data_IF_460435108789
#
_entry.id   IF_460435108789
#
_cell.length_a   1.000
_cell.length_b   1.000
_cell.length_c   1.000
_cell.angle_alpha   90.00
_cell.angle_beta   90.00
_cell.angle_gamma   90.00
#
_symmetry.space_group_name_H-M   'P 1'
#
loop_
_entity.id
_entity.type
_entity.pdbx_description
1 polymer ?
#
# COMPACT_ATOMS: atom_id res chain seq x y z
N UNK A 1 11.76 6.47 11.26
CA UNK A 1 10.31 6.99 11.37
C UNK A 1 10.39 8.17 10.87
N UNK A 2 8.67 7.91 10.69
CA UNK A 2 7.93 9.44 10.67
C UNK A 2 8.17 10.58 11.36
N UNK A 3 8.55 11.82 11.07
CA UNK A 3 7.74 12.98 12.00
C UNK A 3 6.65 13.07 11.94
N UNK A 4 6.26 14.12 12.86
CA UNK A 4 5.16 14.25 13.72
C UNK A 4 4.41 15.01 12.55
N UNK A 5 4.39 15.63 11.47
CA UNK A 5 4.13 16.41 10.16
C UNK A 5 3.76 15.50 9.34
N UNK A 6 4.38 14.23 8.85
CA UNK A 6 3.81 12.83 8.65
C UNK A 6 2.75 12.57 8.83
N UNK A 7 2.21 12.29 10.55
CA UNK A 7 1.19 11.74 11.31
C UNK A 7 0.12 12.38 10.92
N UNK A 8 0.33 13.65 10.71
CA UNK A 8 -0.40 14.85 10.84
C UNK A 8 -1.10 15.11 9.71
N UNK A 9 -0.58 15.14 8.36
CA UNK A 9 -0.96 14.56 6.93
C UNK A 9 -1.34 13.53 7.06
N UNK A 10 -1.56 11.93 7.33
CA UNK A 10 -1.77 11.03 7.35
C UNK A 10 -3.60 11.24 7.61
N UNK A 11 -3.19 11.69 9.04
CA UNK A 11 -4.81 11.55 9.79
C UNK A 11 -5.72 12.45 9.19
N UNK A 12 -4.55 13.77 9.00
CA UNK A 12 -5.87 15.22 8.43
C UNK A 12 -6.63 14.94 7.10
N UNK A 13 -5.55 13.77 6.06
CA UNK A 13 -6.44 13.89 4.69
C UNK A 13 -5.13 14.90 3.60
N UNK A 14 -4.66 15.49 4.25
CA UNK A 14 -3.71 16.21 3.45
C UNK A 14 -2.57 15.65 2.59
N UNK A 15 -2.16 14.19 3.01
CA UNK A 15 -1.33 14.06 2.24
C UNK A 15 -1.50 13.32 1.03
N UNK A 16 -1.09 13.65 -0.24
CA UNK A 16 -1.02 14.01 -1.34
C UNK A 16 -0.22 12.62 -2.25
N UNK A 17 -0.93 11.47 -2.51
CA UNK A 17 -0.20 10.29 -3.11
C UNK A 17 0.73 10.97 -4.56
N UNK A 18 1.88 10.86 -4.43
CA UNK A 18 2.43 11.00 -6.04
C UNK A 18 2.43 9.87 -6.75
N UNK A 19 2.25 8.44 -6.60
CA UNK A 19 1.69 7.34 -7.63
C UNK A 19 0.59 6.60 -6.84
N UNK A 20 -0.82 6.38 -7.62
CA UNK A 20 -1.74 5.32 -7.19
C UNK A 20 -1.23 3.59 -8.00
N UNK A 21 -1.97 2.78 -7.45
CA UNK A 21 -2.22 1.54 -8.15
C UNK A 21 -3.15 0.89 -7.47
N UNK A 22 -3.98 0.30 -8.44
CA UNK A 22 -5.26 -0.03 -7.78
C UNK A 22 -4.79 -1.63 -8.31
N UNK A 23 -4.79 -3.26 -7.00
CA UNK A 23 -4.45 -4.52 -6.87
C UNK A 23 -5.78 -4.78 -7.24
N UNK A 24 -7.12 -4.24 -6.92
CA UNK A 24 -7.84 -4.69 -6.18
C UNK A 24 -8.51 -5.82 -7.57
N UNK A 25 -9.08 -6.99 -7.73
CA UNK A 25 -9.61 -7.53 -8.35
C UNK A 25 -8.98 -8.77 -9.28
N UNK A 26 -7.36 -8.24 -8.96
CA UNK A 26 -6.29 -9.21 -9.39
C UNK A 26 -6.02 -10.58 -8.87
N UNK A 27 -5.38 -11.66 -9.48
CA UNK A 27 -5.09 -12.30 -8.76
C UNK A 27 -3.60 -12.07 -7.61
N UNK A 28 -3.71 -12.76 -7.44
CA UNK A 28 -2.44 -12.85 -6.18
C UNK A 28 -1.05 -12.79 -6.76
N UNK A 29 -0.81 -13.55 -7.95
CA UNK A 29 0.32 -13.19 -8.53
C UNK A 29 0.36 -12.18 -9.73
N UNK A 30 -0.73 -11.44 -10.07
CA UNK A 30 -0.72 -10.58 -10.83
C UNK A 30 -0.76 -9.25 -10.32
N UNK A 31 -1.11 -9.22 -8.79
CA UNK A 31 -1.11 -7.98 -7.93
C UNK A 31 0.30 -7.62 -7.37
N UNK A 32 1.06 -9.23 -7.19
CA UNK A 32 2.26 -9.47 -6.77
C UNK A 32 3.33 -8.65 -7.58
N UNK A 33 3.29 -8.95 -8.51
CA UNK A 33 3.63 -8.56 -10.08
C UNK A 33 3.96 -6.96 -10.15
N UNK A 34 2.22 -6.27 -10.20
CA UNK A 34 2.06 -5.12 -9.96
C UNK A 34 2.74 -4.45 -8.98
N UNK A 35 3.12 -4.89 -7.71
CA UNK A 35 3.48 -4.01 -6.55
C UNK A 35 4.67 -3.85 -6.94
N UNK A 36 5.74 -4.89 -7.43
CA UNK A 36 7.00 -4.92 -7.58
C UNK A 36 7.31 -3.52 -8.39
N UNK A 37 6.44 -3.79 -9.40
CA UNK A 37 6.98 -2.71 -10.61
C UNK A 37 6.16 -1.75 -10.77
N UNK A 38 5.67 -1.13 -9.69
CA UNK A 38 5.23 -0.05 -8.56
C UNK A 38 5.90 0.84 -8.50
N UNK A 39 6.75 -0.40 -6.94
CA UNK A 39 7.88 0.30 -6.39
C UNK A 39 8.96 0.82 -6.96
N UNK A 40 9.30 -0.34 -7.85
CA UNK A 40 10.57 0.35 -9.22
C UNK A 40 10.46 1.23 -9.68
N UNK A 41 9.34 1.48 -10.16
CA UNK A 41 9.02 3.17 -10.93
C UNK A 41 9.18 4.02 -9.76
N UNK A 42 8.61 4.09 -8.86
CA UNK A 42 8.34 5.20 -7.82
C UNK A 42 9.82 5.52 -7.15
N UNK A 43 10.25 4.12 -6.75
CA UNK A 43 12.01 4.85 -6.57
C UNK A 43 12.98 5.37 -7.76
N UNK A 44 12.52 4.43 -8.82
CA UNK A 44 13.43 5.24 -9.70
C UNK A 44 13.07 6.58 -10.00
N UNK A 45 11.79 7.11 -9.76
CA UNK A 45 11.67 8.48 -9.96
C UNK A 45 11.71 9.26 -8.71
N UNK A 46 12.29 8.48 -7.80
CA UNK A 46 12.63 9.48 -6.18
C UNK A 46 11.48 10.00 -6.05
N UNK A 47 9.74 9.22 -6.05
CA UNK A 47 8.85 9.46 -5.03
C UNK A 47 9.11 8.93 -4.06
N UNK A 48 7.76 9.71 -3.01
CA UNK A 48 7.92 9.40 -1.84
C UNK A 48 6.46 8.89 -1.20
N UNK A 49 5.63 9.28 -1.55
CA UNK A 49 4.18 8.37 -1.41
C UNK A 49 3.38 7.53 -2.23
N UNK A 50 3.11 6.38 -2.30
CA UNK A 50 2.63 5.15 -2.94
C UNK A 50 1.25 4.96 -2.59
N UNK A 51 0.06 5.57 -3.07
CA UNK A 51 -1.32 4.83 -2.62
C UNK A 51 -1.35 3.03 -3.62
N UNK A 52 -1.90 2.46 -2.19
CA UNK A 52 -1.76 0.75 -3.18
C UNK A 52 -3.56 1.17 -2.74
N UNK A 53 -4.24 0.72 -4.09
CA UNK A 53 -5.76 0.23 -3.65
C UNK A 53 -5.89 -1.34 -4.08
N UNK A 54 -6.34 -2.02 -2.59
CA UNK A 54 -6.46 -3.63 -2.54
C UNK A 54 -7.81 -3.63 -2.28
N UNK A 55 -8.63 -3.03 -2.48
CA UNK A 55 -10.03 -3.45 -2.20
C UNK A 55 -9.95 -3.33 -0.02
N UNK A 56 -11.47 -3.85 -0.10
CA UNK A 56 -11.35 -3.80 1.73
C UNK A 56 -11.09 -5.31 2.18
N UNK A 57 -10.35 -5.41 3.40
CA UNK A 57 -10.21 -6.24 4.80
C UNK A 57 -11.12 -7.64 4.34
N UNK A 58 -11.17 -8.37 4.66
CA UNK A 58 -12.32 -9.27 4.08
C UNK A 58 -13.16 -9.23 5.90
N UNK A 59 -14.13 -9.39 5.93
CA UNK A 59 -15.07 -9.42 7.03
C UNK A 59 -15.50 -10.49 7.61
N UNK A 60 -15.50 -10.99 8.69
CA UNK A 60 -15.77 -11.79 9.50
C UNK A 60 -16.25 -12.91 8.28
N UNK A 61 -15.35 -13.66 7.62
CA UNK A 61 -15.87 -14.34 6.55
C UNK A 61 -16.03 -15.85 7.17
N UNK A 62 -16.70 -16.43 7.90
CA UNK A 62 -16.62 -17.39 8.43
C UNK A 62 -16.98 -18.68 7.40
N UNK A 63 -16.85 -18.00 6.00
CA UNK A 63 -17.09 -19.31 4.95
C UNK A 63 -15.67 -19.55 3.82
N UNK A 64 -15.22 -20.23 3.48
CA UNK A 64 -14.09 -19.94 2.43
C UNK A 64 -14.40 -19.68 1.45
N UNK A 65 -15.74 -19.02 1.12
CA UNK A 65 -16.06 -18.77 -0.18
C UNK A 65 -15.43 -16.89 0.13
N UNK A 66 -15.75 -16.43 0.73
CA UNK A 66 -15.14 -14.90 1.51
C UNK A 66 -13.40 -15.11 1.77
N UNK A 67 -13.14 -15.93 1.39
CA UNK A 67 -11.39 -16.11 1.98
C UNK A 67 -10.63 -15.17 0.64
N UNK A 68 -11.46 -15.13 -0.73
CA UNK A 68 -10.64 -14.80 -1.61
C UNK A 68 -10.57 -12.69 -1.60
N UNK A 69 -12.03 -12.39 -0.63
CA UNK A 69 -11.91 -11.20 -0.56
C UNK A 69 -10.83 -10.57 0.11
N UNK A 70 -10.38 -9.66 -0.15
CA UNK A 70 -9.23 -8.88 0.75
C UNK A 70 -7.90 -9.89 0.59
N UNK A 71 -7.84 -11.25 -0.23
CA UNK A 71 -6.73 -11.78 0.21
C UNK A 71 -5.26 -11.13 -0.56
N UNK A 72 -5.58 -9.81 -1.32
CA UNK A 72 -4.47 -9.10 -1.87
C UNK A 72 -3.99 -8.17 -0.25
N UNK A 73 -4.97 -7.98 0.06
CA UNK A 73 -4.78 -7.02 1.53
C UNK A 73 -4.22 -7.57 2.20
N UNK A 74 -4.31 -9.07 2.82
CA UNK A 74 -3.74 -9.70 3.76
C UNK A 74 -2.53 -10.16 3.26
N UNK A 75 -1.96 -9.96 2.37
CA UNK A 75 -0.67 -10.51 1.65
C UNK A 75 0.32 -9.58 1.44
N UNK A 76 -0.29 -8.43 1.34
CA UNK A 76 0.23 -7.08 1.42
C UNK A 76 1.64 -6.59 2.25
N UNK A 77 1.16 -6.82 3.33
CA UNK A 77 2.36 -6.59 4.65
C UNK A 77 3.67 -7.46 3.91
N UNK A 78 3.12 -8.58 3.64
CA UNK A 78 4.44 -9.78 3.83
C UNK A 78 4.77 -9.10 2.63
N UNK A 79 4.25 -8.81 1.23
CA UNK A 79 5.32 -8.94 -0.16
C UNK A 79 6.26 -7.40 0.57
N UNK A 80 5.96 -6.73 0.64
CA UNK A 80 6.25 -5.33 1.38
C UNK A 80 7.78 -5.32 2.19
N UNK A 81 7.65 -6.32 3.27
CA UNK A 81 8.42 -6.94 4.19
C UNK A 81 9.27 -8.02 3.19
N UNK A 82 9.46 -8.90 2.09
CA UNK A 82 10.19 -9.44 1.79
C UNK A 82 10.81 -9.12 0.44
N UNK A 83 10.35 -7.54 0.33
CA UNK A 83 10.46 -6.71 -1.50
C UNK A 83 11.87 -6.94 -1.17
N UNK A 84 12.49 -6.58 -2.86
CA UNK A 84 14.01 -6.65 -2.85
C UNK A 84 14.32 -4.97 -2.29
N UNK A 85 13.14 -4.08 -2.39
CA UNK A 85 12.89 -2.53 -2.33
C UNK A 85 12.56 -2.37 -0.55
N UNK A 86 12.55 -3.68 0.30
CA UNK A 86 12.28 -3.06 2.00
C UNK A 86 12.81 -1.95 2.91
N UNK A 87 13.83 -2.46 1.95
CA UNK A 87 15.11 -0.86 3.25
C UNK A 87 14.69 0.31 2.41
N UNK A 88 14.01 0.32 1.55
CA UNK A 88 13.67 1.74 0.94
C UNK A 88 12.00 2.21 1.42
N UNK A 89 11.40 2.08 2.48
CA UNK A 89 10.09 1.44 3.03
C UNK A 89 10.19 2.31 4.35
N UNK A 90 9.44 3.28 4.20
CA UNK A 90 9.92 3.80 5.44
C UNK A 90 8.63 3.90 6.66
N UNK A 91 7.61 3.27 6.14
CA UNK A 91 6.31 3.13 6.97
C UNK A 91 5.39 2.96 5.95
N UNK A 92 4.36 2.00 6.55
CA UNK A 92 2.93 1.63 5.91
C UNK A 92 2.06 2.23 6.76
N UNK A 93 0.60 2.39 6.20
CA UNK A 93 -0.21 2.92 6.80
C UNK A 93 -1.23 3.20 6.05
N UNK A 94 -2.72 2.90 6.79
CA UNK A 94 -3.73 2.98 6.25
C UNK A 94 -4.36 4.28 6.17
N UNK A 95 -4.72 4.40 4.31
CA UNK A 95 -4.96 5.37 4.10
C UNK A 95 -6.42 6.56 4.34
N UNK A 96 -6.19 7.73 4.27
CA UNK A 96 -7.43 8.39 4.86
C UNK A 96 -8.75 7.82 4.04
N UNK A 97 -9.85 7.61 4.82
CA UNK A 97 -10.92 7.77 4.23
C UNK A 97 -11.01 7.73 2.52
N UNK A 98 -10.97 9.49 2.57
CA UNK A 98 -10.88 10.17 1.67
C UNK A 98 -9.89 9.29 0.15
N UNK A 99 -8.69 8.69 0.43
CA UNK A 99 -8.13 8.13 -0.47
C UNK A 99 -8.68 6.62 -0.19
N UNK A 100 -9.81 6.16 -0.11
CA UNK A 100 -9.80 4.44 0.19
C UNK A 100 -10.06 3.82 1.31
N UNK A 101 -9.36 4.72 2.95
CA UNK A 101 -9.53 4.66 4.21
C UNK A 101 -9.25 2.54 3.84
N UNK A 102 -10.07 1.73 4.75
CA UNK A 102 -9.22 0.41 4.68
C UNK A 102 -9.18 -0.05 3.90
N UNK A 103 -9.65 0.26 2.67
CA UNK A 103 -9.31 -0.33 1.16
C UNK A 103 -7.92 -0.34 0.85
N UNK A 104 -6.95 0.77 0.71
CA UNK A 104 -5.84 0.90 0.92
C UNK A 104 -4.99 1.72 1.79
N UNK A 105 -3.56 1.53 1.04
CA UNK A 105 -2.47 1.67 2.15
C UNK A 105 -1.41 3.10 1.33
N UNK A 106 -1.41 4.01 2.47
CA UNK A 106 0.01 4.75 1.95
C UNK A 106 1.54 3.84 2.15
N UNK A 107 2.11 3.55 1.29
CA UNK A 107 3.73 3.36 1.48
C UNK A 107 4.43 4.49 1.26
N UNK A 108 5.25 4.61 2.12
CA UNK A 108 5.98 5.66 2.46
C UNK A 108 7.52 5.37 2.01
N UNK A 109 8.20 6.24 1.17
CA UNK A 109 9.24 5.55 0.32
C UNK A 109 10.77 6.47 1.37
N UNK A 110 12.12 6.15 1.75
CA UNK A 110 12.91 6.67 2.17
C UNK A 110 13.40 7.50 0.69
N UNK A 111 13.96 8.97 0.51
CA UNK A 111 14.66 9.52 -0.32
C UNK A 111 15.98 8.91 -0.54
N UNK A 112 16.50 8.27 -2.11
CA UNK A 112 17.79 7.81 -1.99
C UNK A 112 18.67 8.66 -1.53
N UNK A 113 19.91 8.27 -1.05
CA UNK A 113 21.27 9.28 -0.44
C UNK A 113 22.05 10.05 -1.86
#
# INVERSE_FOLDING_TARGET
>A
MLDSSWERRIRGGTLTPDMAIDLHGHSLAAAHTRLNQALSTALSRDLRVLLIVTGKPPKNSGTGRDSRRGAIRGEIGHWLETSAYADRIASVRLAHPRHGGEGALYVILRRKK
#
